data_IF_307505281677
#
_entry.id   IF_307505281677
#
_cell.length_a   1.000
_cell.length_b   1.000
_cell.length_c   1.000
_cell.angle_alpha   90.00
_cell.angle_beta   90.00
_cell.angle_gamma   90.00
#
_symmetry.space_group_name_H-M   'P 1'
#
loop_
_entity.id
_entity.type
_entity.pdbx_description
1 polymer ?
#
# COMPACT_ATOMS: atom_id res chain seq x y z
N UNK A 1 -0.79 -0.09 -51.57
CA UNK A 1 -1.27 -0.28 -50.19
C UNK A 1 -1.84 1.06 -48.93
N UNK A 2 -2.79 1.44 -48.38
CA UNK A 2 -2.31 2.65 -48.49
C UNK A 2 -1.92 3.35 -46.64
N UNK A 3 -0.41 3.52 -46.69
CA UNK A 3 -0.03 3.92 -45.15
C UNK A 3 -0.85 5.10 -44.26
N UNK A 4 -1.67 6.00 -45.27
CA UNK A 4 -2.24 6.82 -44.24
C UNK A 4 -3.56 6.32 -43.57
N UNK A 5 -4.21 4.96 -43.71
CA UNK A 5 -5.08 4.42 -42.87
C UNK A 5 -4.70 4.41 -41.34
N UNK A 6 -3.09 3.92 -41.34
CA UNK A 6 -2.80 3.94 -40.30
C UNK A 6 -2.59 4.64 -39.51
N UNK A 7 -2.34 6.39 -39.76
CA UNK A 7 -2.26 6.99 -39.12
C UNK A 7 -3.87 7.08 -38.42
N UNK A 8 -4.73 7.64 -39.76
CA UNK A 8 -6.25 7.57 -39.42
C UNK A 8 -6.96 6.87 -37.95
N UNK A 9 -6.19 5.60 -38.08
CA UNK A 9 -6.72 4.84 -36.95
C UNK A 9 -5.98 4.76 -35.88
N UNK A 10 -4.95 5.42 -35.62
CA UNK A 10 -4.20 5.72 -34.25
C UNK A 10 -5.04 6.88 -33.53
N UNK A 11 -5.48 8.18 -34.56
CA UNK A 11 -6.04 9.38 -34.03
C UNK A 11 -7.75 8.82 -33.68
N UNK A 12 -8.22 7.90 -34.38
CA UNK A 12 -9.90 6.94 -33.71
C UNK A 12 -9.66 6.67 -32.62
N UNK A 13 -8.25 5.77 -32.09
CA UNK A 13 -8.45 4.81 -31.43
C UNK A 13 -7.98 5.34 -30.18
N UNK A 14 -7.32 6.83 -30.67
CA UNK A 14 -7.03 7.96 -29.22
C UNK A 14 -8.62 8.34 -28.55
N UNK A 15 -9.15 8.70 -29.70
CA UNK A 15 -10.59 9.55 -29.00
C UNK A 15 -11.31 8.19 -28.90
N UNK A 16 -11.47 7.27 -29.12
CA UNK A 16 -12.00 6.07 -27.83
C UNK A 16 -11.48 5.90 -27.28
N UNK A 17 -10.19 5.52 -26.54
CA UNK A 17 -9.60 5.56 -24.93
C UNK A 17 -9.88 7.23 -24.37
N UNK A 18 -9.78 8.27 -24.88
CA UNK A 18 -10.03 9.59 -24.20
C UNK A 18 -12.00 9.56 -23.77
N UNK A 19 -12.76 8.88 -24.61
CA UNK A 19 -14.26 9.16 -24.58
C UNK A 19 -14.17 7.96 -22.80
N UNK A 20 -13.40 6.65 -23.12
CA UNK A 20 -13.81 5.58 -22.36
C UNK A 20 -13.28 6.09 -20.93
N UNK A 21 -12.43 7.01 -20.90
CA UNK A 21 -12.00 7.41 -19.85
C UNK A 21 -12.40 7.94 -19.07
N UNK A 22 -13.57 9.57 -19.96
CA UNK A 22 -14.20 10.27 -19.42
C UNK A 22 -15.29 9.74 -18.67
N UNK A 23 -16.26 8.90 -19.72
CA UNK A 23 -17.19 7.96 -19.07
C UNK A 23 -17.03 6.99 -17.83
N UNK A 24 -15.68 6.65 -16.92
CA UNK A 24 -15.42 6.07 -16.04
C UNK A 24 -15.44 6.64 -14.85
N UNK A 25 -14.81 7.98 -14.84
CA UNK A 25 -14.65 8.73 -14.34
C UNK A 25 -15.95 10.00 -13.80
N UNK A 26 -17.21 10.13 -14.57
CA UNK A 26 -18.45 10.55 -14.47
C UNK A 26 -18.95 9.29 -13.83
N UNK A 27 -19.22 8.20 -13.92
CA UNK A 27 -19.66 6.90 -13.28
C UNK A 27 -18.99 6.93 -11.95
N UNK A 28 -17.82 7.00 -11.40
CA UNK A 28 -17.58 7.03 -10.06
C UNK A 28 -18.03 8.22 -9.36
N UNK A 29 -18.84 9.23 -10.16
CA UNK A 29 -18.62 10.31 -9.11
C UNK A 29 -20.17 10.25 -8.95
N UNK A 30 -21.27 9.31 -8.60
CA UNK A 30 -22.32 9.29 -8.62
C UNK A 30 -22.56 8.51 -7.18
N UNK A 31 -21.93 7.50 -6.54
CA UNK A 31 -21.63 6.20 -5.44
C UNK A 31 -21.10 6.63 -4.35
N UNK A 32 -21.04 8.24 -4.28
CA UNK A 32 -20.13 8.61 -2.57
C UNK A 32 -21.57 8.31 -1.52
N UNK A 33 -21.88 7.39 -0.75
CA UNK A 33 -22.49 7.77 0.46
C UNK A 33 -21.91 8.49 1.57
N UNK A 34 -22.73 9.73 1.51
CA UNK A 34 -22.00 10.51 2.29
C UNK A 34 -22.37 9.85 3.89
N UNK A 35 -21.36 9.56 4.67
CA UNK A 35 -21.73 9.89 6.01
C UNK A 35 -21.88 10.63 6.17
N UNK A 36 -23.05 11.27 6.99
CA UNK A 36 -23.14 12.66 7.73
C UNK A 36 -23.44 11.61 9.21
N UNK A 37 -22.60 11.48 9.92
CA UNK A 37 -23.36 11.45 11.45
C UNK A 37 -22.36 12.59 11.99
N UNK A 38 -23.03 13.45 12.13
CA UNK A 38 -23.12 14.14 13.27
C UNK A 38 -23.55 13.27 14.64
N UNK A 39 -23.00 13.32 16.37
CA UNK A 39 -23.98 13.20 17.02
C UNK A 39 -22.73 13.59 18.32
N UNK A 40 -23.68 14.59 18.44
CA UNK A 40 -23.44 16.15 19.52
C UNK A 40 -23.27 15.12 20.85
N UNK A 41 -22.15 15.47 21.87
CA UNK A 41 -22.38 15.82 23.22
C UNK A 41 -22.31 14.65 24.29
N UNK A 42 -21.39 14.09 24.62
CA UNK A 42 -21.66 14.26 26.52
C UNK A 42 -20.80 15.00 26.80
N UNK A 43 -21.19 15.77 28.40
CA UNK A 43 -20.17 16.39 29.47
C UNK A 43 -20.04 15.59 30.21
N UNK A 44 -18.81 14.75 30.35
CA UNK A 44 -18.74 14.15 31.70
C UNK A 44 -16.28 14.44 31.68
N UNK A 45 -16.43 15.47 32.52
CA UNK A 45 -14.79 15.67 32.47
C UNK A 45 -14.35 14.24 33.29
N UNK A 46 -13.35 13.57 33.28
CA UNK A 46 -12.66 12.65 34.20
C UNK A 46 -13.29 11.32 34.51
N UNK A 47 -13.09 10.36 33.85
CA UNK A 47 -12.53 9.10 34.30
C UNK A 47 -11.70 7.85 33.48
N UNK A 48 -10.55 8.64 33.43
CA UNK A 48 -9.74 7.42 32.60
C UNK A 48 -9.75 6.34 33.43
N UNK A 49 -10.19 5.36 33.08
CA UNK A 49 -10.81 3.93 33.54
C UNK A 49 -9.78 3.65 34.57
N UNK A 50 -9.89 3.58 35.80
CA UNK A 50 -8.75 2.84 36.96
C UNK A 50 -7.94 1.75 36.40
N UNK A 51 -8.94 1.00 35.72
CA UNK A 51 -8.42 -0.30 34.65
C UNK A 51 -7.03 0.16 33.51
N UNK A 52 -7.23 1.07 33.11
CA UNK A 52 -5.91 1.54 31.88
C UNK A 52 -4.57 2.02 33.00
N UNK A 53 -4.83 2.63 34.46
CA UNK A 53 -3.55 2.68 35.35
C UNK A 53 -3.17 1.32 36.13
N UNK A 54 -4.12 0.69 35.94
CA UNK A 54 -3.79 -1.12 37.31
C UNK A 54 -4.04 -2.08 36.03
N UNK A 55 -3.53 -1.85 34.66
CA UNK A 55 -3.78 -2.54 33.68
C UNK A 55 -1.86 -1.99 33.26
N UNK A 56 -1.33 -1.97 33.66
CA UNK A 56 0.04 -2.36 33.09
C UNK A 56 -0.42 -4.03 32.69
N UNK A 57 -1.43 -3.96 31.27
CA UNK A 57 -1.30 -5.38 30.95
C UNK A 57 0.34 -5.65 30.51
N UNK A 58 1.13 -6.52 31.22
CA UNK A 58 1.73 -7.19 30.68
C UNK A 58 1.24 -7.96 29.50
N UNK A 59 1.21 -7.67 28.62
CA UNK A 59 0.60 -8.43 26.91
C UNK A 59 2.06 -9.18 27.06
N UNK A 60 1.76 -10.52 26.88
CA UNK A 60 2.89 -11.65 27.18
C UNK A 60 3.34 -11.50 25.59
N UNK A 61 3.78 -10.15 24.89
CA UNK A 61 3.63 -10.17 23.23
C UNK A 61 5.22 -9.86 23.58
N UNK A 62 6.21 -10.92 22.83
CA UNK A 62 6.97 -10.57 22.59
C UNK A 62 7.43 -10.19 21.03
N UNK A 63 8.40 -9.33 21.38
CA UNK A 63 9.01 -8.53 20.39
C UNK A 63 9.26 -9.37 19.00
N UNK A 64 8.57 -9.01 17.96
CA UNK A 64 8.61 -9.57 16.57
C UNK A 64 9.70 -9.68 16.20
N UNK A 65 10.72 -9.15 16.36
CA UNK A 65 12.00 -8.68 15.99
C UNK A 65 12.88 -8.84 16.92
N UNK A 66 12.71 -9.11 18.26
CA UNK A 66 13.79 -9.39 19.40
C UNK A 66 13.73 -10.76 20.12
N UNK A 67 11.95 -10.84 20.25
CA UNK A 67 11.40 -11.73 21.40
C UNK A 67 11.23 -11.42 22.55
N UNK A 68 11.90 -9.91 23.14
CA UNK A 68 11.90 -9.26 24.50
C UNK A 68 10.37 -9.10 25.21
N UNK A 69 10.24 -9.28 26.14
CA UNK A 69 8.72 -8.91 26.88
C UNK A 69 8.91 -7.48 26.58
N UNK A 70 7.45 -7.23 25.98
CA UNK A 70 7.15 -5.44 25.76
C UNK A 70 6.00 -5.42 26.22
N UNK A 71 5.70 -3.96 27.36
CA UNK A 71 4.41 -3.52 27.33
C UNK A 71 3.60 -3.10 26.54
N UNK A 72 2.08 -3.23 27.11
CA UNK A 72 1.07 -3.13 26.02
C UNK A 72 1.45 -1.32 24.91
N UNK A 73 2.45 -0.72 26.25
CA UNK A 73 2.77 0.78 25.56
C UNK A 73 3.80 0.54 24.60
N UNK A 74 4.66 -0.12 25.18
CA UNK A 74 6.04 -0.25 24.29
C UNK A 74 5.51 -1.05 22.52
N UNK A 75 4.47 -2.37 22.77
CA UNK A 75 4.46 -2.71 21.83
C UNK A 75 3.60 -1.82 21.15
N UNK A 76 2.43 -0.99 21.45
CA UNK A 76 1.96 0.05 20.79
C UNK A 76 2.34 0.83 19.60
N UNK A 77 3.96 1.65 20.25
CA UNK A 77 4.84 2.42 19.46
C UNK A 77 5.55 1.65 19.07
N UNK A 78 6.15 0.27 19.24
CA UNK A 78 6.89 -0.51 17.87
C UNK A 78 5.73 -1.05 16.55
N UNK A 79 4.83 -0.90 16.79
CA UNK A 79 3.87 -1.51 16.08
C UNK A 79 3.25 -0.24 14.84
N UNK A 80 3.23 1.00 15.66
CA UNK A 80 3.50 2.54 14.72
C UNK A 80 4.77 2.70 14.18
N UNK A 81 5.50 2.44 14.33
CA UNK A 81 7.11 2.50 14.03
C UNK A 81 7.26 1.57 13.13
N UNK A 82 6.69 0.23 13.01
CA UNK A 82 6.72 -0.61 11.71
C UNK A 82 5.36 -0.31 10.35
N UNK A 83 4.53 -0.08 10.94
CA UNK A 83 3.67 0.60 10.05
C UNK A 83 3.99 1.59 9.46
N UNK A 84 4.93 2.47 9.88
CA UNK A 84 5.63 3.19 8.68
C UNK A 84 6.60 3.35 8.39
N UNK A 85 7.43 1.92 8.43
CA UNK A 85 8.34 1.63 7.85
C UNK A 85 7.38 0.81 6.06
N UNK A 86 6.31 -0.37 6.67
CA UNK A 86 5.41 -0.44 5.65
C UNK A 86 5.05 0.19 4.25
N UNK A 87 5.01 1.40 4.25
CA UNK A 87 4.93 2.57 3.52
C UNK A 87 5.95 2.68 2.77
N UNK A 88 7.18 2.25 2.92
CA UNK A 88 8.35 2.45 1.95
C UNK A 88 8.78 1.41 1.12
N UNK A 89 8.54 1.10 0.23
CA UNK A 89 8.80 0.09 -1.25
C UNK A 89 10.04 -1.02 -0.49
N UNK A 90 9.78 -2.51 -0.29
CA UNK A 90 11.12 -2.92 0.36
C UNK A 90 12.57 -2.65 -0.43
N UNK A 91 11.88 -2.43 -2.04
CA UNK A 91 13.61 -2.22 -2.89
C UNK A 91 14.37 -1.42 -2.54
N UNK A 92 13.77 -0.20 -1.71
CA UNK A 92 14.64 0.83 -0.71
C UNK A 92 14.84 0.94 0.37
N UNK A 93 14.79 -0.10 1.27
CA UNK A 93 15.49 -0.67 2.00
C UNK A 93 16.61 -1.99 2.00
N UNK A 94 16.84 -1.64 1.08
CA UNK A 94 17.78 -2.34 0.74
C UNK A 94 19.57 -1.73 0.24
N UNK A 95 20.97 -2.33 0.04
CA UNK A 95 21.74 -1.24 -0.34
C UNK A 95 21.87 -0.65 -1.88
N UNK A 96 22.33 -0.47 -2.94
CA UNK A 96 21.84 0.29 -4.16
C UNK A 96 23.06 -1.29 -4.68
N UNK A 97 23.86 -1.51 -4.15
CA UNK A 97 24.37 -2.58 -4.83
C UNK A 97 23.66 -4.09 -4.78
N UNK A 98 23.19 -4.21 -3.87
CA UNK A 98 22.05 -5.26 -3.53
C UNK A 98 21.02 -5.01 -4.85
N UNK A 99 20.07 -4.06 -4.82
CA UNK A 99 19.23 -3.35 -5.73
C UNK A 99 19.60 -4.05 -7.31
N UNK A 100 21.07 -3.82 -7.61
CA UNK A 100 21.38 -3.67 -8.92
C UNK A 100 21.73 -5.50 -9.09
N UNK A 101 22.24 -6.10 -8.10
CA UNK A 101 21.74 -7.95 -8.31
C UNK A 101 20.42 -8.53 -8.30
N UNK A 102 19.29 -8.11 -7.07
CA UNK A 102 18.15 -7.88 -7.80
C UNK A 102 17.67 -7.61 -9.32
N UNK A 103 18.04 -6.80 -9.64
CA UNK A 103 17.45 -6.61 -10.88
C UNK A 103 18.56 -7.29 -11.74
N UNK A 104 19.34 -7.58 -11.75
CA UNK A 104 20.66 -8.74 -13.02
C UNK A 104 19.73 -10.13 -12.58
N UNK A 105 18.86 -10.55 -11.02
CA UNK A 105 18.62 -11.84 -11.46
C UNK A 105 17.52 -11.74 -11.42
N UNK A 106 16.26 -10.90 -11.58
CA UNK A 106 15.00 -10.33 -12.33
C UNK A 106 15.31 -10.59 -13.73
N UNK A 107 16.16 -9.92 -14.57
CA UNK A 107 16.50 -10.12 -15.82
C UNK A 107 16.90 -11.09 -16.04
N UNK A 108 17.80 -12.14 -15.56
CA UNK A 108 17.97 -13.93 -15.98
C UNK A 108 16.92 -14.42 -15.83
N UNK A 109 15.77 -14.47 -14.75
CA UNK A 109 14.59 -14.79 -14.94
C UNK A 109 13.71 -14.81 -16.08
N UNK A 110 13.64 -13.41 -16.36
CA UNK A 110 13.04 -13.41 -17.41
C UNK A 110 13.34 -13.22 -18.63
N UNK A 111 14.55 -13.66 -18.99
CA UNK A 111 15.20 -14.42 -20.39
C UNK A 111 15.34 -15.68 -20.11
N UNK A 112 15.14 -16.22 -18.91
CA UNK A 112 14.86 -17.72 -19.07
C UNK A 112 13.33 -18.31 -19.31
N UNK A 113 12.48 -17.66 -19.32
CA UNK A 113 10.93 -17.42 -19.78
C UNK A 113 10.88 -17.10 -20.94
N UNK A 114 11.66 -16.26 -21.41
CA UNK A 114 11.34 -15.79 -23.00
C UNK A 114 12.00 -16.90 -24.01
N UNK A 115 12.99 -17.46 -23.35
CA UNK A 115 13.54 -18.36 -24.20
C UNK A 115 14.07 -19.61 -23.57
N UNK A 116 13.39 -20.77 -23.08
CA UNK A 116 13.19 -21.86 -22.81
C UNK A 116 13.91 -23.16 -23.38
N UNK A 117 14.61 -22.91 -24.69
CA UNK A 117 15.68 -23.59 -25.54
C UNK A 117 16.96 -23.33 -25.05
N UNK A 118 17.34 -22.69 -24.18
CA UNK A 118 18.72 -22.58 -23.55
C UNK A 118 18.83 -23.61 -22.57
N UNK A 119 20.32 -24.58 -22.67
CA UNK A 119 20.22 -25.64 -21.55
C UNK A 119 20.85 -24.64 -20.45
#
# INVERSE_FOLDING_TARGET
MPLYKLSLYKLSLYKLLVQAIACIIASTCLATPSLNAQTQADLAPEDIPEEVLRGEIYTDARSPIDGTLLTATEYVELMENLRSLDRIPPEDLVSPQIQEVINLLKLRKFLRQIVPFIP
#
